data_IF_882208320232
#
_entry.id   IF_882208320232
#
_cell.length_a   1.000
_cell.length_b   1.000
_cell.length_c   1.000
_cell.angle_alpha   90.00
_cell.angle_beta   90.00
_cell.angle_gamma   90.00
#
_symmetry.space_group_name_H-M   'P 1'
#
loop_
_entity.id
_entity.type
_entity.pdbx_description
1 polymer ?
#
# COMPACT_ATOMS: atom_id res chain seq x y z
N UNK A 1 -14.13 13.64 4.34
CA UNK A 1 -13.41 12.68 5.56
C UNK A 1 -13.77 11.44 5.70
N UNK A 2 -15.49 11.43 5.95
CA UNK A 2 -15.78 10.02 6.02
C UNK A 2 -15.87 9.26 5.02
N UNK A 3 -15.54 9.45 3.67
CA UNK A 3 -14.61 8.06 2.68
C UNK A 3 -13.56 7.65 3.16
N UNK A 4 -12.80 8.50 3.26
CA UNK A 4 -11.42 8.05 3.62
C UNK A 4 -11.63 7.27 5.04
N UNK A 5 -11.91 7.77 5.96
CA UNK A 5 -12.57 6.67 7.26
C UNK A 5 -12.62 5.33 6.94
N UNK A 6 -14.09 5.25 5.85
CA UNK A 6 -14.55 4.17 5.42
C UNK A 6 -13.88 3.25 5.01
N UNK A 7 -12.33 3.76 4.03
CA UNK A 7 -11.65 3.31 3.24
C UNK A 7 -10.55 2.35 4.37
N UNK A 8 -10.30 3.24 5.28
CA UNK A 8 -9.56 2.43 6.03
C UNK A 8 -10.17 1.72 7.03
N UNK A 9 -11.29 1.24 6.97
CA UNK A 9 -12.27 0.36 7.87
C UNK A 9 -12.59 0.68 8.67
N UNK A 10 -12.53 1.87 9.44
CA UNK A 10 -12.34 1.92 10.75
C UNK A 10 -13.75 2.75 11.04
N UNK A 11 -14.96 2.49 11.66
CA UNK A 11 -16.20 3.27 12.04
C UNK A 11 -17.28 3.26 10.79
N UNK A 12 -17.16 2.49 9.84
CA UNK A 12 -17.91 2.67 8.63
C UNK A 12 -18.98 1.62 8.69
N UNK A 13 -19.02 0.78 9.57
CA UNK A 13 -20.51 -0.28 9.96
C UNK A 13 -21.24 1.23 10.64
N UNK A 14 -20.63 1.76 11.81
CA UNK A 14 -21.71 2.51 12.43
C UNK A 14 -22.19 3.75 11.61
N UNK A 15 -21.52 4.84 10.31
CA UNK A 15 -21.69 5.47 9.61
C UNK A 15 -22.81 4.71 8.64
N UNK A 16 -22.59 3.51 8.17
CA UNK A 16 -24.10 2.76 7.64
C UNK A 16 -25.08 2.63 8.33
N UNK A 17 -25.17 2.02 9.31
CA UNK A 17 -26.00 1.70 10.53
C UNK A 17 -26.77 3.47 10.45
N UNK A 18 -26.26 4.44 10.92
CA UNK A 18 -26.54 6.06 10.64
C UNK A 18 -27.59 6.32 9.48
N UNK A 19 -26.97 5.57 8.18
CA UNK A 19 -27.72 5.70 6.88
C UNK A 19 -28.84 4.72 6.68
N UNK A 20 -28.65 3.62 7.34
CA UNK A 20 -30.28 2.59 7.33
C UNK A 20 -31.31 3.45 7.56
N UNK A 21 -31.03 4.24 9.22
CA UNK A 21 -31.98 4.43 9.98
C UNK A 21 -32.84 5.53 9.37
N UNK A 22 -31.99 6.20 8.64
CA UNK A 22 -32.22 7.42 7.92
C UNK A 22 -32.96 7.39 6.35
N UNK A 23 -32.31 6.30 5.49
CA UNK A 23 -32.83 6.28 4.20
C UNK A 23 -33.11 4.75 3.99
N UNK A 24 -33.19 3.78 4.93
CA UNK A 24 -33.79 2.10 4.61
C UNK A 24 -32.32 1.80 4.06
N UNK A 25 -32.12 0.33 4.40
CA UNK A 25 -31.28 -0.81 4.65
C UNK A 25 -30.50 -1.26 3.37
N UNK A 26 -31.01 -1.24 1.73
CA UNK A 26 -30.65 -1.70 1.02
C UNK A 26 -29.71 -0.89 0.03
N UNK A 27 -30.14 0.37 0.21
CA UNK A 27 -29.16 1.21 -0.89
C UNK A 27 -27.67 1.35 0.32
N UNK A 28 -27.61 1.73 1.48
CA UNK A 28 -26.01 2.31 2.21
C UNK A 28 -25.72 0.72 1.88
N UNK A 29 -26.04 -0.25 2.17
CA UNK A 29 -25.60 -1.67 2.27
C UNK A 29 -24.74 -1.89 0.96
N UNK A 30 -25.08 -1.85 0.04
CA UNK A 30 -24.73 -1.90 -1.44
C UNK A 30 -23.78 -0.95 -1.69
N UNK A 31 -23.88 0.68 -1.32
CA UNK A 31 -23.00 1.45 -1.33
C UNK A 31 -21.85 1.14 -0.48
N UNK A 32 -21.75 0.94 0.72
CA UNK A 32 -20.54 0.48 1.91
C UNK A 32 -19.85 -0.94 1.44
N UNK A 33 -20.65 -1.90 1.02
CA UNK A 33 -19.89 -2.82 0.77
C UNK A 33 -19.27 -2.92 -0.52
N UNK A 34 -19.41 -2.70 -1.81
CA UNK A 34 -18.84 -2.46 -2.81
C UNK A 34 -17.78 -1.14 -2.95
N UNK A 35 -17.82 -0.17 -1.80
CA UNK A 35 -16.60 1.17 -1.48
C UNK A 35 -15.20 0.11 -0.56
N UNK A 36 -15.83 -0.62 0.24
CA UNK A 36 -14.69 -1.58 1.00
C UNK A 36 -14.18 -2.62 -0.02
N UNK A 37 -14.78 -3.01 -0.79
CA UNK A 37 -14.07 -4.23 -1.25
C UNK A 37 -13.52 -3.06 -2.20
N UNK A 38 -13.73 -2.62 -2.98
CA UNK A 38 -12.92 -1.67 -4.54
C UNK A 38 -11.79 -0.74 -4.22
N UNK A 39 -12.33 -0.17 -2.84
CA UNK A 39 -11.64 1.05 -2.41
C UNK A 39 -10.77 0.21 -1.43
N UNK A 40 -10.59 -0.10 -0.39
CA UNK A 40 -9.73 -1.19 1.13
C UNK A 40 -8.47 -1.55 -0.26
N UNK A 41 -9.00 -2.63 -1.39
CA UNK A 41 -8.35 -3.24 -2.00
C UNK A 41 -7.44 -2.24 -2.82
N UNK A 42 -8.29 -1.53 -3.51
CA UNK A 42 -7.06 -0.64 -4.37
C UNK A 42 -5.86 0.00 -3.55
N UNK A 43 -6.44 0.66 -2.30
CA UNK A 43 -5.67 1.33 -1.66
C UNK A 43 -4.51 0.71 -1.11
N UNK A 44 -4.64 -0.54 -0.41
CA UNK A 44 -3.51 -1.78 -0.18
C UNK A 44 -2.81 -2.09 -1.49
N UNK A 45 -3.27 -2.13 -2.28
CA UNK A 45 -2.02 -2.68 -3.47
C UNK A 45 -1.54 -1.82 -4.27
N UNK A 46 -2.05 -0.59 -3.95
CA UNK A 46 -1.45 1.09 -4.11
C UNK A 46 -0.15 1.31 -2.94
N UNK A 47 -0.61 0.95 -1.96
CA UNK A 47 0.63 1.01 -0.55
C UNK A 47 1.96 -0.13 -0.99
N UNK A 48 1.42 -1.31 -1.16
CA UNK A 48 2.19 -2.25 -1.44
C UNK A 48 3.20 -1.66 -2.66
N UNK A 49 2.49 -1.60 -3.58
CA UNK A 49 2.96 -1.30 -5.17
C UNK A 49 4.09 0.05 -4.94
N UNK A 50 4.06 0.42 -4.26
CA UNK A 50 4.92 1.90 -4.43
C UNK A 50 5.65 1.69 -2.94
N UNK A 51 5.77 0.79 -1.87
CA UNK A 51 6.79 0.06 -1.20
C UNK A 51 7.32 -0.38 -1.86
N UNK A 52 7.30 -1.72 -2.99
CA UNK A 52 7.59 -2.75 -3.71
C UNK A 52 8.76 -2.19 -4.42
N UNK A 53 8.29 -0.59 -4.83
CA UNK A 53 8.70 0.01 -5.76
C UNK A 53 10.49 0.46 -5.18
N UNK A 54 9.77 1.00 -3.94
CA UNK A 54 10.87 1.69 -3.41
C UNK A 54 11.93 0.83 -3.00
N UNK A 55 11.72 -0.16 -2.11
CA UNK A 55 12.43 -1.06 -1.54
C UNK A 55 13.13 -1.96 -2.20
N UNK A 56 12.49 -2.43 -3.94
CA UNK A 56 13.40 -2.52 -5.05
C UNK A 56 14.66 -1.00 -5.58
N UNK A 57 14.53 -0.27 -5.43
CA UNK A 57 15.12 0.67 -5.80
C UNK A 57 16.74 0.98 -4.67
N UNK A 58 16.21 0.98 -3.41
CA UNK A 58 17.04 0.85 -2.43
C UNK A 58 18.16 -0.40 -2.33
N UNK A 59 17.28 -1.39 -2.85
CA UNK A 59 18.15 -2.88 -2.77
C UNK A 59 19.16 -2.76 -4.21
N UNK A 60 18.66 -2.28 -5.03
CA UNK A 60 19.73 -2.31 -6.43
C UNK A 60 20.61 -1.12 -5.94
N UNK A 61 20.05 -0.37 -5.54
CA UNK A 61 21.91 0.69 -5.04
C UNK A 61 22.83 -0.01 -4.37
N UNK A 62 22.22 -0.61 -2.80
CA UNK A 62 22.88 -1.26 -2.51
C UNK A 62 23.86 -2.40 -2.96
N UNK A 63 22.92 -2.76 -3.69
CA UNK A 63 23.77 -4.16 -4.63
C UNK A 63 24.53 -3.63 -5.82
N UNK A 64 24.14 -2.50 -6.10
CA UNK A 64 25.26 -1.93 -7.11
C UNK A 64 26.49 -1.50 -6.53
N UNK A 65 26.71 -0.85 -5.17
CA UNK A 65 27.49 -0.53 -4.14
C UNK A 65 28.41 -1.49 -3.88
N UNK A 66 28.07 -2.68 -3.22
CA UNK A 66 28.50 -3.67 -3.38
C UNK A 66 28.95 -4.67 -4.16
N UNK A 67 28.64 -4.47 -5.44
CA UNK A 67 29.74 -5.01 -6.46
C UNK A 67 30.49 -3.91 -6.76
N UNK A 68 30.46 -2.53 -6.86
CA UNK A 68 31.91 -1.82 -7.31
C UNK A 68 32.79 -2.07 -6.02
N UNK A 69 32.55 -2.32 -4.89
CA UNK A 69 33.52 -2.55 -3.84
C UNK A 69 34.35 -3.59 -3.77
N UNK A 70 33.27 -4.77 -4.36
CA UNK A 70 34.27 -6.18 -4.96
C UNK A 70 35.53 -6.17 -5.77
N UNK A 71 34.43 -5.61 -6.47
CA UNK A 71 35.70 -4.80 -8.31
C UNK A 71 37.18 -4.38 -8.06
N UNK A 72 37.13 -2.98 -7.21
CA UNK A 72 38.13 -2.77 -6.17
C UNK A 72 38.84 -3.18 -5.38
N UNK A 73 38.45 -3.89 -4.62
CA UNK A 73 39.28 -5.40 -4.28
C UNK A 73 39.94 -6.27 -4.50
N UNK A 74 39.40 -6.76 -6.03
CA UNK A 74 40.08 -7.68 -7.00
C UNK A 74 40.97 -6.85 -7.64
N UNK A 75 40.56 -5.68 -8.24
CA UNK A 75 42.12 -4.92 -8.98
C UNK A 75 43.27 -4.70 -7.86
N UNK A 76 43.13 -4.75 -6.69
CA UNK A 76 44.28 -4.20 -5.77
C UNK A 76 45.13 -5.75 -5.59
N UNK A 77 44.36 -6.64 -5.06
CA UNK A 77 44.90 -8.30 -5.04
C UNK A 77 45.60 -8.83 -6.55
N UNK A 78 44.80 -8.04 -7.19
CA UNK A 78 45.55 -8.26 -8.88
C UNK A 78 47.00 -7.68 -9.34
N UNK A 79 47.38 -6.57 -8.32
CA UNK A 79 48.21 -5.50 -8.89
C UNK A 79 49.51 -5.83 -7.70
N UNK A 80 49.23 -6.46 -6.67
CA UNK A 80 50.25 -6.74 -5.98
C UNK A 80 50.71 -8.59 -5.98
#
# INVERSE_FOLDING_TARGET
LTVFQCITMEGWTDIMYELNDGAGPWWPFLYFVSLIIIGSFFVLNLVLGVLSGEFSKEREKAKARGAFQKLREKQQIEED
#
